data_IF_803862993348
#
_entry.id   IF_803862993348
#
_cell.length_a   1.000
_cell.length_b   1.000
_cell.length_c   1.000
_cell.angle_alpha   90.00
_cell.angle_beta   90.00
_cell.angle_gamma   90.00
#
_symmetry.space_group_name_H-M   'P 1'
#
loop_
_entity.id
_entity.type
_entity.pdbx_description
1 polymer ?
#
# COMPACT_ATOMS: atom_id res chain seq x y z
N UNK A 1 67.97 25.62 -19.19
CA UNK A 1 68.12 24.04 -18.66
C UNK A 1 66.72 23.80 -18.57
N UNK A 2 66.30 23.04 -18.93
CA UNK A 2 65.40 21.68 -18.47
C UNK A 2 64.84 21.98 -16.94
N UNK A 3 63.65 21.13 -16.52
CA UNK A 3 62.38 20.16 -17.65
C UNK A 3 61.01 20.23 -16.80
N UNK A 4 60.09 19.90 -17.71
CA UNK A 4 59.26 19.32 -18.20
C UNK A 4 59.02 18.72 -16.70
N UNK A 5 57.35 18.59 -16.31
CA UNK A 5 57.30 17.02 -15.98
C UNK A 5 55.47 17.37 -16.16
N UNK A 6 54.89 17.11 -17.41
CA UNK A 6 53.81 16.02 -17.23
C UNK A 6 53.10 15.61 -15.80
N UNK A 7 51.92 16.25 -15.93
CA UNK A 7 50.96 15.10 -14.86
C UNK A 7 49.68 15.13 -15.60
N UNK A 8 49.32 13.70 -16.15
CA UNK A 8 48.38 12.40 -16.13
C UNK A 8 47.26 12.99 -15.86
N UNK A 9 46.23 13.33 -16.25
CA UNK A 9 44.77 13.09 -16.40
C UNK A 9 44.63 11.87 -15.85
N UNK A 10 43.42 11.37 -14.61
CA UNK A 10 43.13 9.94 -14.88
C UNK A 10 41.85 10.20 -13.93
N UNK A 11 41.11 9.95 -15.41
CA UNK A 11 39.39 9.31 -15.41
C UNK A 11 38.62 9.10 -14.41
N UNK A 12 38.08 9.62 -14.93
CA UNK A 12 36.65 9.58 -14.48
C UNK A 12 36.03 8.81 -15.62
N UNK A 13 36.12 7.13 -15.41
CA UNK A 13 35.21 6.71 -16.28
C UNK A 13 34.84 5.05 -15.12
N UNK A 14 34.80 5.40 -14.06
CA UNK A 14 34.29 4.14 -13.29
C UNK A 14 32.93 4.03 -12.56
N UNK A 15 32.13 5.15 -12.50
CA UNK A 15 31.03 5.40 -11.76
C UNK A 15 30.11 4.64 -12.68
N UNK A 16 29.66 4.82 -14.04
CA UNK A 16 29.05 4.40 -14.61
C UNK A 16 28.90 3.22 -15.33
N UNK A 17 29.48 2.02 -14.79
CA UNK A 17 29.21 0.90 -15.02
C UNK A 17 28.99 -0.11 -13.86
N UNK A 18 28.60 0.58 -12.52
CA UNK A 18 27.91 -0.25 -11.42
C UNK A 18 26.71 0.11 -11.50
N UNK A 19 25.90 1.39 -12.29
CA UNK A 19 24.69 1.90 -11.90
C UNK A 19 23.76 0.86 -12.99
N UNK A 20 24.48 0.39 -14.15
CA UNK A 20 23.65 -0.82 -14.88
C UNK A 20 23.08 -1.91 -14.86
N UNK A 21 23.25 -2.52 -13.98
CA UNK A 21 22.87 -3.54 -13.48
C UNK A 21 21.73 -3.22 -12.47
N UNK A 22 21.95 -2.19 -11.45
CA UNK A 22 20.73 -1.93 -10.48
C UNK A 22 19.44 -1.67 -11.19
N UNK A 23 19.71 -0.59 -11.87
CA UNK A 23 18.74 0.06 -13.17
C UNK A 23 17.90 -1.33 -13.87
N UNK A 24 18.85 -2.00 -14.48
CA UNK A 24 17.96 -3.28 -15.29
C UNK A 24 17.24 -4.68 -14.64
N UNK A 25 17.88 -4.37 -13.15
CA UNK A 25 16.85 -5.16 -12.02
C UNK A 25 15.64 -4.81 -11.41
N UNK A 26 15.74 -3.02 -11.51
CA UNK A 26 14.79 -2.16 -11.37
C UNK A 26 13.37 -2.36 -12.42
N UNK A 27 13.96 -1.99 -13.48
CA UNK A 27 13.06 -2.09 -14.33
C UNK A 27 12.51 -3.22 -15.05
N UNK A 28 13.57 -4.43 -14.77
CA UNK A 28 12.80 -5.85 -14.09
C UNK A 28 11.77 -6.42 -13.69
N UNK A 29 11.59 -5.96 -12.28
CA UNK A 29 11.18 -5.64 -10.76
C UNK A 29 9.43 -5.03 -11.68
N UNK A 30 9.82 -3.56 -11.89
CA UNK A 30 8.55 -2.88 -12.61
C UNK A 30 8.02 -3.52 -13.54
N UNK A 31 8.73 -3.76 -14.27
CA UNK A 31 7.87 -4.77 -15.31
C UNK A 31 7.09 -5.98 -15.19
N UNK A 32 7.21 -6.53 -14.23
CA UNK A 32 6.76 -7.85 -13.84
C UNK A 32 5.66 -7.38 -12.15
N UNK A 33 5.76 -6.51 -11.91
CA UNK A 33 4.59 -5.63 -11.18
C UNK A 33 3.74 -5.20 -12.30
N UNK A 34 4.00 -4.35 -13.55
CA UNK A 34 2.96 -4.29 -14.73
C UNK A 34 2.12 -4.83 -14.97
N UNK A 35 3.05 -6.47 -15.07
CA UNK A 35 2.27 -7.60 -15.83
C UNK A 35 1.39 -7.87 -14.95
N UNK A 36 1.35 -7.95 -13.31
CA UNK A 36 0.57 -8.61 -12.76
C UNK A 36 -0.53 -7.54 -12.55
N UNK A 37 -0.77 -6.67 -12.44
CA UNK A 37 -1.78 -5.74 -12.68
C UNK A 37 -2.63 -6.04 -13.97
N UNK A 38 -1.87 -5.83 -14.97
CA UNK A 38 -2.61 -6.08 -16.48
C UNK A 38 -3.24 -7.41 -16.22
N UNK A 39 -2.79 -8.79 -15.71
CA UNK A 39 -3.58 -9.83 -15.17
C UNK A 39 -4.17 -9.73 -14.85
N UNK A 40 -4.58 -9.21 -13.46
CA UNK A 40 -5.07 -8.63 -12.17
C UNK A 40 -6.87 -8.02 -12.85
N UNK A 41 -6.71 -6.99 -13.54
CA UNK A 41 -7.55 -6.29 -14.15
C UNK A 41 -9.09 -5.87 -13.07
N UNK A 42 -8.53 -5.82 -11.86
CA UNK A 42 -9.42 -5.49 -11.15
C UNK A 42 -11.11 -4.85 -11.29
N UNK A 43 -12.44 -4.88 -10.87
CA UNK A 43 -13.19 -4.33 -10.84
C UNK A 43 -12.94 -3.01 -9.82
N UNK A 44 -13.05 -1.50 -10.44
CA UNK A 44 -12.81 -0.41 -9.73
C UNK A 44 -14.78 -0.30 -9.08
N UNK A 45 -14.49 -0.40 -8.05
CA UNK A 45 -16.23 0.36 -7.44
C UNK A 45 -15.88 1.40 -6.20
N UNK A 46 -17.10 2.56 -6.57
CA UNK A 46 -17.29 3.55 -5.59
C UNK A 46 -17.93 3.35 -4.82
N UNK A 47 -17.93 3.02 -3.20
CA UNK A 47 -19.38 2.58 -2.58
C UNK A 47 -19.62 3.46 -1.45
N UNK A 48 -20.69 3.68 -1.19
CA UNK A 48 -21.47 4.60 0.03
C UNK A 48 -21.12 4.86 1.35
N UNK A 49 -21.12 5.51 1.90
CA UNK A 49 -20.22 6.08 3.46
C UNK A 49 -21.27 5.43 3.99
N UNK A 50 -20.76 4.27 4.90
CA UNK A 50 -21.18 3.49 6.02
C UNK A 50 -20.47 3.37 7.64
N UNK A 51 -21.62 2.50 8.49
CA UNK A 51 -21.12 2.33 9.60
C UNK A 51 -19.65 1.86 9.62
N UNK A 52 -18.87 2.11 10.76
CA UNK A 52 -17.63 1.44 11.29
C UNK A 52 -17.67 -0.21 10.45
N UNK A 53 -18.68 -0.62 11.76
CA UNK A 53 -18.43 -2.12 11.55
C UNK A 53 -19.31 -3.00 10.86
N UNK A 54 -19.94 -2.22 9.80
CA UNK A 54 -20.40 -2.78 8.32
C UNK A 54 -19.51 -2.55 6.97
N UNK A 55 -18.64 -1.89 7.51
CA UNK A 55 -17.23 -1.62 6.36
C UNK A 55 -16.46 -2.87 6.89
N UNK A 56 -16.59 -2.90 8.11
CA UNK A 56 -15.60 -4.13 8.45
C UNK A 56 -16.05 -5.71 7.64
N UNK A 57 -17.28 -6.12 8.09
CA UNK A 57 -17.74 -7.03 7.42
C UNK A 57 -17.90 -6.87 6.11
N UNK A 58 -18.01 -5.86 5.45
CA UNK A 58 -17.94 -5.93 3.74
C UNK A 58 -17.01 -6.34 3.41
N UNK A 59 -15.55 -5.90 3.99
CA UNK A 59 -14.29 -6.26 3.23
C UNK A 59 -13.77 -8.07 3.67
N UNK A 60 -14.41 -8.61 4.65
CA UNK A 60 -14.33 -9.85 4.76
C UNK A 60 -15.19 -10.51 4.17
N UNK A 61 -16.43 -10.30 3.52
CA UNK A 61 -17.32 -11.16 2.82
C UNK A 61 -16.82 -11.10 1.49
N UNK A 62 -16.37 -9.75 0.34
CA UNK A 62 -15.67 -9.51 -0.76
C UNK A 62 -14.60 -10.37 -0.79
N UNK A 63 -13.79 -10.24 0.38
CA UNK A 63 -12.64 -11.25 0.53
C UNK A 63 -12.73 -12.46 0.09
N UNK A 64 -13.89 -12.93 0.98
CA UNK A 64 -14.03 -14.53 0.72
C UNK A 64 -14.58 -14.60 -0.66
N UNK A 65 -15.23 -13.73 -1.36
CA UNK A 65 -16.13 -14.07 -2.76
C UNK A 65 -14.63 -14.05 -3.96
N UNK A 66 -14.40 -13.05 -3.30
CA UNK A 66 -12.99 -12.99 -4.75
C UNK A 66 -11.82 -14.49 -4.49
N UNK A 67 -11.93 -14.66 -3.11
CA UNK A 67 -11.01 -15.84 -2.91
C UNK A 67 -11.78 -17.34 -3.67
N UNK A 68 -12.75 -17.33 -3.40
CA UNK A 68 -13.74 -18.34 -3.86
C UNK A 68 -14.15 -18.51 -5.42
N UNK A 69 -13.56 -17.39 -5.94
CA UNK A 69 -13.66 -17.32 -7.44
C UNK A 69 -15.25 -16.57 -7.87
N UNK A 70 -15.98 -16.25 -7.35
CA UNK A 70 -17.38 -15.93 -6.91
C UNK A 70 -17.43 -14.62 -7.37
N UNK A 71 -16.20 -13.74 -7.51
CA UNK A 71 -16.44 -12.27 -7.57
C UNK A 71 -15.02 -11.90 -8.12
N UNK A 72 -15.15 -10.93 -9.40
CA UNK A 72 -14.06 -10.54 -9.73
C UNK A 72 -12.82 -9.97 -8.92
N UNK A 73 -11.53 -10.01 -9.16
CA UNK A 73 -10.50 -9.06 -8.01
C UNK A 73 -11.09 -7.30 -8.45
N UNK A 74 -11.32 -6.71 -7.56
CA UNK A 74 -11.90 -6.03 -7.16
C UNK A 74 -10.79 -4.66 -6.48
N UNK A 75 -11.02 -3.35 -6.63
CA UNK A 75 -10.56 -2.57 -5.79
C UNK A 75 -11.83 -1.37 -5.53
N UNK A 76 -12.13 -1.30 -4.13
CA UNK A 76 -12.81 -0.97 -3.77
C UNK A 76 -12.70 0.92 -3.11
N UNK A 77 -13.24 1.48 -3.34
CA UNK A 77 -12.95 3.42 -2.87
C UNK A 77 -14.46 3.19 -2.06
N UNK A 78 -14.18 3.67 -1.26
CA UNK A 78 -15.09 3.98 0.30
C UNK A 78 -14.87 4.65 1.26
N UNK A 79 -15.89 5.43 2.10
CA UNK A 79 -15.69 6.27 3.54
C UNK A 79 -16.12 5.81 4.26
N UNK A 80 -16.21 6.69 5.22
CA UNK A 80 -16.75 5.94 6.81
C UNK A 80 -17.77 7.20 6.85
N UNK A 81 -19.28 6.49 7.61
CA UNK A 81 -19.99 7.45 7.81
C UNK A 81 -20.45 7.58 9.40
N UNK A 82 -19.34 7.34 10.01
CA UNK A 82 -18.99 7.84 12.02
C UNK A 82 -17.61 7.65 12.20
N UNK A 83 -17.37 8.00 13.11
CA UNK A 83 -15.44 8.28 14.03
C UNK A 83 -15.55 6.97 14.13
N UNK A 84 -14.26 6.31 13.56
CA UNK A 84 -14.16 4.75 14.30
C UNK A 84 -11.94 4.90 14.88
N UNK A 85 -12.01 4.13 15.75
CA UNK A 85 -10.58 3.42 15.98
C UNK A 85 -10.67 2.17 16.01
N UNK A 86 -10.01 1.82 14.32
CA UNK A 86 -9.35 0.96 13.78
C UNK A 86 -8.61 0.21 13.96
N UNK A 87 -8.27 -0.57 14.73
CA UNK A 87 -7.81 -1.53 15.14
C UNK A 87 -7.19 -3.24 14.59
N UNK A 88 -5.67 -3.68 14.48
CA UNK A 88 -5.58 -4.49 14.10
C UNK A 88 -5.96 -6.03 14.14
N UNK A 89 -5.71 -6.88 12.87
CA UNK A 89 -5.78 -8.00 13.62
C UNK A 89 -5.47 -8.94 14.78
N UNK A 90 -4.32 -8.82 15.11
CA UNK A 90 -3.62 -9.23 16.23
C UNK A 90 -3.12 -8.10 17.16
N UNK A 91 -3.95 -6.52 17.09
CA UNK A 91 -3.80 -5.80 17.96
C UNK A 91 -4.63 -6.34 19.45
N UNK A 92 -3.86 -5.91 20.66
CA UNK A 92 -4.65 -6.43 21.82
C UNK A 92 -5.31 -4.69 21.91
N UNK A 93 -7.15 -5.20 22.08
CA UNK A 93 -8.12 -3.81 22.54
C UNK A 93 -7.26 -2.74 23.77
N UNK A 94 -7.07 -3.70 24.63
CA UNK A 94 -6.65 -3.02 26.01
C UNK A 94 -5.47 -2.37 25.97
N UNK A 95 -4.89 -2.95 25.40
CA UNK A 95 -3.32 -2.28 25.28
C UNK A 95 -3.12 -0.52 24.42
N UNK A 96 -4.15 -0.73 22.97
CA UNK A 96 -4.32 -0.25 21.91
C UNK A 96 -5.49 1.42 22.07
N UNK A 97 -5.93 0.91 22.90
CA UNK A 97 -7.56 1.81 22.94
C UNK A 97 -8.12 1.75 24.57
N UNK A 98 -8.07 3.09 25.03
CA UNK A 98 -8.86 3.64 26.11
C UNK A 98 -10.26 3.06 25.42
N UNK A 99 -11.07 2.37 25.74
CA UNK A 99 -12.03 2.69 25.76
C UNK A 99 -13.71 3.37 26.08
N UNK A 100 -13.50 3.83 27.39
CA UNK A 100 -14.08 4.74 28.06
C UNK A 100 -14.11 6.49 27.11
N UNK A 101 -12.93 6.76 27.12
CA UNK A 101 -12.47 7.39 26.23
C UNK A 101 -13.09 7.92 24.92
N UNK A 102 -12.82 6.69 24.17
CA UNK A 102 -13.21 6.81 22.29
C UNK A 102 -14.64 6.69 22.79
N UNK A 103 -15.44 5.98 23.87
CA UNK A 103 -17.47 6.55 23.89
C UNK A 103 -17.52 7.27 24.08
N UNK A 104 -16.49 8.10 24.87
CA UNK A 104 -17.08 9.54 25.36
C UNK A 104 -17.29 10.48 24.06
N UNK A 105 -15.92 10.28 23.69
CA UNK A 105 -15.74 10.94 22.14
C UNK A 105 -16.32 10.52 21.12
N UNK A 106 -17.77 10.06 21.40
CA UNK A 106 -18.26 9.02 20.07
C UNK A 106 -17.59 8.31 19.07
N UNK A 107 -16.23 7.93 19.18
CA UNK A 107 -16.05 6.82 18.59
C UNK A 107 -16.15 5.60 18.90
N UNK A 108 -16.62 4.65 17.43
CA UNK A 108 -16.73 3.37 17.84
C UNK A 108 -15.18 2.40 17.39
N UNK A 109 -14.99 1.53 18.29
CA UNK A 109 -13.72 0.57 18.31
C UNK A 109 -14.45 -0.46 17.65
N UNK A 110 -13.58 -0.44 16.30
CA UNK A 110 -13.75 -1.82 15.57
C UNK A 110 -12.58 -2.42 14.95
N UNK A 111 -12.75 -4.09 14.62
CA UNK A 111 -11.29 -4.83 14.41
C UNK A 111 -11.51 -4.83 12.95
N UNK A 112 -10.11 -4.91 12.04
CA UNK A 112 -10.03 -5.02 10.87
C UNK A 112 -9.71 -6.27 10.51
N UNK A 113 -9.69 -7.15 9.41
CA UNK A 113 -9.23 -8.38 9.08
C UNK A 113 -8.09 -8.68 8.94
N UNK A 114 -7.23 -7.63 8.62
CA UNK A 114 -5.60 -7.34 8.19
C UNK A 114 -4.86 -6.79 9.36
N UNK A 115 -3.53 -6.98 9.34
CA UNK A 115 -2.43 -6.64 10.54
C UNK A 115 -2.36 -5.23 10.09
N UNK A 116 -1.73 -4.45 11.18
CA UNK A 116 -1.07 -3.34 10.99
C UNK A 116 -1.64 -2.67 11.96
N UNK A 117 -1.14 -1.46 12.89
CA UNK A 117 -1.25 -0.55 13.94
C UNK A 117 -2.95 0.03 14.03
N UNK A 118 -3.53 0.27 15.25
CA UNK A 118 -4.69 1.17 15.09
C UNK A 118 -4.62 2.29 14.24
N UNK A 119 -5.93 2.63 13.65
CA UNK A 119 -5.85 4.03 12.85
C UNK A 119 -6.91 4.75 13.31
N UNK A 120 -7.04 6.03 13.33
CA UNK A 120 -8.00 6.94 14.36
C UNK A 120 -8.71 7.54 12.49
N UNK A 121 -9.92 7.32 12.89
CA UNK A 121 -10.63 7.96 11.20
C UNK A 121 -11.76 8.80 11.90
N UNK A 122 -11.98 10.43 11.59
CA UNK A 122 -12.88 10.97 11.06
C UNK A 122 -13.51 10.86 10.11
N UNK A 123 -14.79 11.26 9.47
CA UNK A 123 -15.43 11.15 7.96
C UNK A 123 -15.06 12.09 7.65
N UNK A 124 -14.48 12.32 6.28
CA UNK A 124 -14.60 13.35 5.31
C UNK A 124 -13.07 13.43 5.36
N UNK A 125 -12.29 13.04 5.97
CA UNK A 125 -11.05 13.07 6.20
C UNK A 125 -9.64 11.70 6.13
N UNK A 126 -10.42 11.31 5.75
CA UNK A 126 -9.58 9.81 5.07
C UNK A 126 -10.43 8.86 3.37
N UNK A 127 -9.43 8.81 2.51
CA UNK A 127 -9.89 8.10 1.53
C UNK A 127 -9.42 6.91 2.24
N UNK A 128 -10.46 5.62 1.96
CA UNK A 128 -9.77 4.54 2.60
C UNK A 128 -10.46 3.41 0.48
N UNK A 129 -9.26 2.67 0.53
CA UNK A 129 -9.30 1.50 -0.19
C UNK A 129 -9.09 0.47 0.21
N UNK A 130 -9.79 -0.57 -0.67
CA UNK A 130 -9.31 -2.41 -0.45
C UNK A 130 -8.84 -3.37 -1.76
N UNK A 131 -8.28 -3.44 -1.50
CA UNK A 131 -7.90 -4.48 -2.94
C UNK A 131 -8.49 -5.79 -2.15
N UNK A 132 -9.41 -6.96 -3.30
CA UNK A 132 -9.60 -8.34 -2.71
C UNK A 132 -8.80 -8.76 -4.28
N UNK A 133 -7.98 -9.16 -3.81
CA UNK A 133 -6.80 -10.33 -5.07
C UNK A 133 -6.92 -11.48 -5.02
N UNK A 134 -7.40 -12.67 -5.82
CA UNK A 134 -6.75 -13.87 -5.40
C UNK A 134 -5.17 -13.83 -4.88
N UNK A 135 -4.96 -15.06 -4.25
CA UNK A 135 -3.77 -15.10 -3.67
C UNK A 135 -2.48 -15.35 -4.42
N UNK A 136 -3.02 -15.55 -5.75
CA UNK A 136 -1.64 -15.60 -6.69
C UNK A 136 -1.36 -14.69 -6.91
N UNK A 137 -2.13 -13.70 -7.00
CA UNK A 137 -1.77 -11.91 -7.31
C UNK A 137 0.18 -11.73 -6.57
N UNK A 138 0.09 -12.50 -5.24
CA UNK A 138 1.16 -11.93 -4.47
C UNK A 138 2.12 -13.36 -4.58
N UNK A 139 1.90 -14.31 -5.06
CA UNK A 139 2.71 -15.52 -4.55
C UNK A 139 3.79 -15.46 -5.26
N UNK A 140 5.02 -16.10 -4.15
CA UNK A 140 6.40 -15.80 -4.59
C UNK A 140 6.95 -14.56 -4.31
N UNK A 141 6.31 -13.73 -3.81
CA UNK A 141 7.02 -12.58 -2.48
C UNK A 141 6.79 -12.40 -1.21
N UNK A 142 7.74 -11.54 -0.79
CA UNK A 142 7.61 -11.41 0.60
C UNK A 142 6.83 -10.43 0.77
N UNK A 143 6.57 -10.06 2.31
CA UNK A 143 5.73 -9.16 2.40
C UNK A 143 6.23 -7.83 1.98
N UNK A 144 7.34 -7.22 1.65
CA UNK A 144 7.81 -5.86 1.73
C UNK A 144 7.32 -5.72 0.17
N UNK A 145 7.61 -6.99 -0.60
CA UNK A 145 7.13 -6.96 -1.73
C UNK A 145 5.91 -7.19 -2.17
N UNK A 146 4.80 -7.45 -1.40
CA UNK A 146 4.09 -8.00 -1.57
C UNK A 146 2.92 -6.38 -1.63
N UNK A 147 3.38 -5.29 -0.72
CA UNK A 147 2.95 -4.08 -0.38
C UNK A 147 3.45 -3.14 -1.71
N UNK A 148 4.59 -3.46 -2.14
CA UNK A 148 4.70 -2.61 -2.85
C UNK A 148 4.12 -2.99 -4.48
N UNK A 149 4.04 -4.15 -4.73
CA UNK A 149 2.63 -4.66 -5.78
C UNK A 149 1.76 -3.80 -5.76
N UNK A 150 1.21 -4.03 -4.15
CA UNK A 150 -0.28 -3.54 -4.28
C UNK A 150 -0.42 -2.11 -4.16
N UNK A 151 0.45 -1.28 -3.77
CA UNK A 151 0.28 0.33 -3.16
C UNK A 151 1.30 1.29 -4.27
N UNK A 152 2.31 0.60 -5.52
CA UNK A 152 2.45 1.66 -6.16
C UNK A 152 1.74 1.99 -7.08
N UNK A 153 0.44 1.95 -7.65
CA UNK A 153 -0.38 2.44 -8.10
C UNK A 153 -0.85 3.70 -7.33
N UNK A 154 -1.24 3.88 -5.92
CA UNK A 154 -1.20 5.05 -5.54
C UNK A 154 -0.09 6.08 -5.30
N UNK A 155 1.12 5.61 -5.25
CA UNK A 155 2.46 6.45 -5.63
C UNK A 155 2.20 7.37 -6.77
N UNK A 156 2.40 6.20 -7.90
CA UNK A 156 1.75 6.73 -8.82
C UNK A 156 0.71 7.71 -9.79
N UNK A 157 -0.41 7.18 -9.00
CA UNK A 157 -1.58 8.55 -9.06
C UNK A 157 -0.60 9.73 -7.90
N UNK A 158 -0.52 9.78 -7.09
CA UNK A 158 -0.52 11.15 -6.47
C UNK A 158 0.69 11.61 -6.94
N UNK A 159 1.78 11.09 -7.57
CA UNK A 159 2.63 11.65 -8.33
C UNK A 159 2.00 12.54 -9.56
N UNK A 160 1.01 11.82 -10.22
CA UNK A 160 0.39 12.26 -11.41
C UNK A 160 -0.01 13.59 -10.83
N UNK A 161 -0.76 13.54 -9.76
CA UNK A 161 -1.34 15.06 -9.11
C UNK A 161 -0.54 15.71 -8.88
N UNK A 162 0.87 15.55 -8.97
CA UNK A 162 2.08 16.59 -8.63
C UNK A 162 2.10 16.38 -6.79
N UNK A 163 1.89 15.50 -6.23
CA UNK A 163 1.89 14.96 -4.82
C UNK A 163 3.29 14.39 -4.85
N UNK A 164 4.53 14.89 -4.56
CA UNK A 164 5.77 13.58 -4.23
C UNK A 164 5.05 12.78 -2.94
N UNK A 165 5.74 11.67 -3.53
CA UNK A 165 4.83 9.98 -2.67
C UNK A 165 5.73 9.77 -3.02
N UNK A 166 6.65 8.50 -1.58
CA UNK A 166 7.46 7.35 -1.91
C UNK A 166 6.85 6.25 -1.15
N UNK A 167 7.39 5.17 -0.81
CA UNK A 167 7.63 4.06 0.52
C UNK A 167 8.32 4.80 1.29
N UNK A 168 7.65 4.81 2.53
CA UNK A 168 8.17 5.35 3.89
C UNK A 168 8.00 4.09 4.91
N UNK A 169 9.42 3.09 5.17
CA UNK A 169 8.94 2.15 5.80
C UNK A 169 8.66 0.85 4.92
N UNK A 170 7.52 -0.19 5.74
CA UNK A 170 7.48 -1.45 4.91
C UNK A 170 6.00 -1.14 4.41
N UNK A 171 4.85 -0.46 4.85
CA UNK A 171 3.83 -0.57 4.25
C UNK A 171 2.51 1.14 4.26
N UNK A 172 3.75 2.35 4.74
CA UNK A 172 3.95 3.43 4.11
C UNK A 172 4.34 4.42 3.45
N UNK A 173 3.34 5.57 3.14
CA UNK A 173 3.69 6.40 1.36
C UNK A 173 3.63 7.84 1.95
#
# INVERSE_FOLDING_TARGET
MRDTASSRGHTAATSSQAHRPFEQAERKTERRRRARWQALKPEVIHDTPRMPQEQMDIDIRLAERVAAGKMPPTLRFWEWAAPAVVIGRFQSLEDEVNLDQAQQSGFTVVRRCTGGGAMFIEPGNTITYSLYAPRDFVAGMDIEESYRLCDQWLIDALRDLGIEASFSSINDI
#
